data_IF_973164198981
#
_entry.id   IF_973164198981
#
_cell.length_a   1.000
_cell.length_b   1.000
_cell.length_c   1.000
_cell.angle_alpha   90.00
_cell.angle_beta   90.00
_cell.angle_gamma   90.00
#
_symmetry.space_group_name_H-M   'P 1'
#
loop_
_entity.id
_entity.type
_entity.pdbx_description
1 polymer ?
#
# COMPACT_ATOMS: atom_id res chain seq x y z
N UNK A 1 6.53 -36.78 2.44
CA UNK A 1 5.64 -35.42 2.53
C UNK A 1 5.82 -34.37 3.94
N UNK A 2 6.20 -33.22 3.34
CA UNK A 2 6.70 -32.36 4.57
C UNK A 2 5.80 -31.41 5.32
N UNK A 3 5.28 -32.01 6.77
CA UNK A 3 4.22 -31.17 7.11
C UNK A 3 4.93 -29.57 7.61
N UNK A 4 3.95 -29.04 6.90
CA UNK A 4 4.14 -27.28 7.05
C UNK A 4 3.13 -27.36 9.03
N UNK A 5 4.63 -27.50 9.33
CA UNK A 5 4.19 -26.87 10.88
C UNK A 5 3.64 -25.56 11.12
N UNK A 6 1.98 -25.47 11.68
CA UNK A 6 1.13 -24.43 11.60
C UNK A 6 1.40 -23.97 12.73
N UNK A 7 2.42 -24.24 14.16
CA UNK A 7 2.58 -23.83 15.15
C UNK A 7 3.26 -22.62 15.66
N UNK A 8 3.71 -21.64 14.63
CA UNK A 8 4.42 -20.30 14.66
C UNK A 8 3.94 -19.30 14.84
N UNK A 9 2.42 -19.43 14.40
CA UNK A 9 1.68 -18.18 14.61
C UNK A 9 1.09 -18.38 15.98
N UNK A 10 2.18 -17.66 17.06
CA UNK A 10 1.75 -17.76 18.46
C UNK A 10 1.68 -16.31 18.88
N UNK A 11 0.99 -15.67 19.91
CA UNK A 11 1.15 -14.47 20.66
C UNK A 11 1.97 -14.66 21.29
N UNK A 12 2.46 -13.48 21.92
CA UNK A 12 2.99 -12.95 22.83
C UNK A 12 2.89 -13.22 23.93
N UNK A 13 1.59 -13.79 23.96
CA UNK A 13 0.96 -14.34 25.35
C UNK A 13 0.74 -15.99 24.78
N UNK A 14 1.08 -16.39 23.95
CA UNK A 14 1.41 -17.73 24.18
C UNK A 14 -0.86 -18.28 23.64
N UNK A 15 -1.39 -17.78 23.17
CA UNK A 15 -2.58 -17.70 22.72
C UNK A 15 -3.06 -18.08 21.25
N UNK A 16 -4.03 -19.32 20.71
CA UNK A 16 -3.89 -19.55 19.54
C UNK A 16 -4.80 -18.25 18.92
N UNK A 17 -4.42 -17.69 17.69
CA UNK A 17 -4.77 -16.95 17.17
C UNK A 17 -6.83 -17.00 16.41
N UNK A 18 -6.84 -18.08 16.94
CA UNK A 18 -8.43 -18.13 16.27
C UNK A 18 -9.44 -17.50 17.02
N UNK A 19 -9.10 -17.41 18.61
CA UNK A 19 -10.05 -17.07 19.44
C UNK A 19 -9.87 -15.69 19.50
N UNK A 20 -9.31 -14.44 19.42
CA UNK A 20 -9.08 -13.23 19.37
C UNK A 20 -9.69 -12.69 17.93
N UNK A 21 -11.10 -12.49 18.18
CA UNK A 21 -11.41 -10.89 17.68
C UNK A 21 -11.46 -11.00 15.74
N UNK A 22 -12.76 -11.80 15.87
CA UNK A 22 -13.77 -11.09 14.33
C UNK A 22 -13.73 -9.21 13.84
N UNK A 23 -13.56 -8.77 14.79
CA UNK A 23 -13.96 -7.41 14.88
C UNK A 23 -13.19 -5.92 14.00
N UNK A 24 -11.64 -6.67 13.52
CA UNK A 24 -11.26 -5.64 13.20
C UNK A 24 -9.95 -6.03 12.06
N UNK A 25 -10.55 -7.26 11.36
CA UNK A 25 -9.48 -8.45 10.15
C UNK A 25 -9.47 -7.07 9.44
N UNK A 26 -8.23 -6.56 9.10
CA UNK A 26 -7.63 -5.68 8.52
C UNK A 26 -6.77 -5.71 7.81
N UNK A 27 -7.00 -6.26 6.19
CA UNK A 27 -5.71 -6.66 5.21
C UNK A 27 -4.44 -5.76 4.92
N UNK A 28 -3.70 -6.36 5.27
CA UNK A 28 -2.29 -5.17 4.75
C UNK A 28 -2.48 -4.68 3.08
N UNK A 29 -1.95 -3.36 3.04
CA UNK A 29 -2.30 -2.99 1.58
C UNK A 29 -0.36 -3.28 0.93
N UNK A 30 -0.43 -4.76 0.61
CA UNK A 30 1.27 -4.45 0.42
C UNK A 30 1.81 -4.13 -1.06
N UNK A 31 2.47 -3.56 -1.40
CA UNK A 31 2.90 -3.58 -2.66
C UNK A 31 4.46 -3.58 -2.94
N UNK A 32 4.46 -4.23 -4.11
CA UNK A 32 6.10 -4.10 -4.41
C UNK A 32 7.23 -3.00 -4.10
N UNK A 33 8.22 -3.34 -3.14
CA UNK A 33 9.29 -2.28 -2.65
C UNK A 33 10.89 -2.67 -2.91
N UNK A 34 11.02 -2.18 -3.80
CA UNK A 34 12.86 -1.75 -3.31
C UNK A 34 13.46 -1.31 -2.26
N UNK A 35 13.85 -2.44 -1.36
CA UNK A 35 14.49 -2.47 0.09
C UNK A 35 16.14 -2.06 -0.73
N UNK A 36 16.39 -0.64 0.24
CA UNK A 36 17.85 -0.19 0.50
C UNK A 36 18.31 -0.42 1.47
N UNK A 37 19.61 -1.56 0.94
CA UNK A 37 20.30 -1.90 2.31
C UNK A 37 20.16 -3.37 1.99
N UNK A 38 21.45 -3.55 3.37
CA UNK A 38 21.46 -5.67 3.16
C UNK A 38 20.79 -6.01 4.89
N UNK A 39 20.10 -5.00 5.33
CA UNK A 39 19.86 -4.77 7.28
C UNK A 39 18.52 -5.15 7.23
N UNK A 40 17.24 -5.46 5.85
CA UNK A 40 16.24 -5.70 6.03
C UNK A 40 15.93 -6.92 6.40
N UNK A 41 15.24 -7.35 7.21
CA UNK A 41 14.79 -9.00 7.74
C UNK A 41 13.17 -8.09 7.52
N UNK A 42 12.80 -9.91 7.44
CA UNK A 42 11.36 -9.89 7.29
C UNK A 42 10.92 -10.89 8.55
N UNK A 43 9.43 -9.35 8.65
CA UNK A 43 8.70 -9.62 9.81
C UNK A 43 8.26 -10.59 10.10
N UNK A 44 8.20 -12.39 9.37
CA UNK A 44 7.51 -13.48 9.53
C UNK A 44 9.14 -14.48 9.86
N UNK A 45 9.99 -15.03 8.26
CA UNK A 45 10.72 -15.63 8.15
C UNK A 45 12.52 -15.10 8.85
N UNK A 46 12.26 -13.80 9.68
CA UNK A 46 13.19 -12.69 10.14
C UNK A 46 14.36 -13.15 9.39
N UNK A 47 14.51 -13.84 8.35
CA UNK A 47 15.90 -13.65 7.09
C UNK A 47 15.81 -12.21 5.99
N UNK A 48 16.63 -12.12 5.97
CA UNK A 48 17.48 -10.97 5.15
C UNK A 48 16.02 -11.10 3.82
N UNK A 49 15.49 -9.91 3.09
CA UNK A 49 14.80 -9.87 2.51
C UNK A 49 15.38 -9.87 1.08
N UNK A 50 16.63 -9.15 0.55
CA UNK A 50 17.87 -9.57 -0.10
C UNK A 50 18.31 -10.49 -0.01
N UNK A 51 18.34 -11.56 -1.19
CA UNK A 51 19.25 -12.82 -1.35
C UNK A 51 20.65 -12.36 -2.27
N UNK A 52 22.05 -12.26 -1.70
CA UNK A 52 23.01 -12.10 -2.69
C UNK A 52 22.43 -12.59 -4.21
N UNK A 53 22.28 -11.12 -4.81
CA UNK A 53 22.57 -11.49 -6.60
C UNK A 53 21.30 -11.58 -7.32
N UNK A 54 20.05 -11.03 -6.48
CA UNK A 54 18.96 -10.64 -7.16
C UNK A 54 18.13 -9.46 -6.96
N UNK A 55 17.66 -9.13 -7.82
CA UNK A 55 16.37 -7.39 -7.66
C UNK A 55 15.43 -7.42 -6.81
N UNK A 56 16.10 -6.93 -5.85
CA UNK A 56 14.93 -5.88 -5.27
C UNK A 56 13.53 -6.67 -4.45
N UNK A 57 14.00 -8.21 -4.14
CA UNK A 57 12.39 -8.80 -4.45
C UNK A 57 11.67 -8.75 -2.71
N UNK A 58 11.09 -7.74 -1.99
CA UNK A 58 10.41 -7.56 -1.03
C UNK A 58 9.00 -6.60 -1.22
N UNK A 59 8.12 -6.87 -0.38
CA UNK A 59 6.77 -6.39 -0.66
C UNK A 59 6.48 -5.21 0.52
N UNK A 60 6.79 -4.32 1.01
CA UNK A 60 6.15 -2.94 1.81
C UNK A 60 4.89 -2.90 1.83
N UNK A 61 3.68 -3.30 3.14
CA UNK A 61 2.63 -2.86 3.56
C UNK A 61 2.54 -1.05 3.13
N UNK A 62 1.69 -0.02 2.60
CA UNK A 62 1.47 1.23 2.43
C UNK A 62 1.12 1.88 3.52
N UNK A 63 0.07 1.26 4.50
CA UNK A 63 -0.06 1.78 5.77
C UNK A 63 0.38 1.89 7.21
N UNK A 64 0.75 0.39 6.98
CA UNK A 64 1.95 0.43 8.12
C UNK A 64 3.06 -0.09 8.13
N UNK A 65 3.35 -0.23 7.26
CA UNK A 65 5.22 -0.06 7.15
C UNK A 65 5.56 -1.72 7.02
N UNK A 66 4.93 -2.47 7.39
CA UNK A 66 5.28 -3.92 7.26
C UNK A 66 6.51 -4.38 6.49
N UNK A 67 7.63 -5.65 6.61
CA UNK A 67 8.07 -5.48 5.53
C UNK A 67 7.91 -7.11 5.17
N UNK A 68 7.61 -7.82 4.44
CA UNK A 68 7.76 -8.76 3.96
C UNK A 68 8.89 -9.55 2.40
N UNK A 69 8.43 -10.91 2.21
CA UNK A 69 9.04 -11.43 1.29
C UNK A 69 7.67 -11.62 0.09
N UNK A 70 7.96 -11.50 -0.87
CA UNK A 70 6.95 -12.07 -1.71
C UNK A 70 6.03 -13.39 -1.21
N UNK A 71 6.33 -14.43 -1.24
CA UNK A 71 6.11 -15.52 0.13
C UNK A 71 5.43 -15.47 0.84
N UNK A 72 6.22 -14.49 1.83
CA UNK A 72 5.72 -14.37 3.34
C UNK A 72 4.28 -13.34 3.98
N UNK A 73 4.39 -12.83 2.39
CA UNK A 73 3.10 -12.24 2.25
C UNK A 73 1.77 -12.99 2.29
N UNK A 74 1.80 -14.10 2.03
CA UNK A 74 0.48 -14.85 2.00
C UNK A 74 -0.36 -15.46 2.96
N UNK A 75 1.20 -15.40 3.94
CA UNK A 75 0.94 -16.09 5.33
C UNK A 75 0.48 -15.26 6.59
N UNK A 76 0.59 -13.79 6.38
CA UNK A 76 0.11 -12.87 7.09
C UNK A 76 -1.00 -12.81 7.41
N UNK A 77 -1.55 -12.54 8.81
CA UNK A 77 -2.60 -12.72 9.23
C UNK A 77 -3.53 -10.98 8.62
N UNK A 78 -4.61 -10.84 8.41
CA UNK A 78 -5.07 -9.53 8.51
C UNK A 78 -5.15 -8.44 9.37
N UNK A 79 -4.14 -7.99 10.48
CA UNK A 79 -4.01 -7.98 11.42
C UNK A 79 -3.40 -6.06 11.55
N UNK A 80 -3.72 -5.68 10.00
CA UNK A 80 -3.03 -4.35 9.49
C UNK A 80 -3.34 -3.05 10.63
N UNK A 81 -2.56 -2.57 11.25
CA UNK A 81 -2.57 -1.45 12.29
C UNK A 81 -1.20 -0.06 11.29
N UNK A 82 -2.43 0.61 10.97
CA UNK A 82 -1.64 2.14 9.88
C UNK A 82 -0.83 2.66 11.35
N UNK A 83 0.64 2.54 10.70
CA UNK A 83 1.08 3.71 11.61
C UNK A 83 0.85 5.03 10.89
N UNK A 84 1.06 6.12 12.41
CA UNK A 84 0.76 7.41 11.97
C UNK A 84 1.28 8.09 11.01
N UNK A 85 2.52 7.63 11.16
CA UNK A 85 3.43 8.10 9.77
C UNK A 85 3.41 7.55 8.91
N UNK A 86 2.46 6.91 8.71
CA UNK A 86 1.92 6.20 6.82
C UNK A 86 0.78 6.76 6.61
N UNK A 87 -0.29 7.05 7.54
CA UNK A 87 -1.55 7.97 7.28
C UNK A 87 -1.25 9.03 7.07
N UNK A 88 -0.20 9.75 7.67
CA UNK A 88 0.00 11.09 7.23
C UNK A 88 0.41 11.25 6.09
N UNK A 89 1.36 10.75 5.83
CA UNK A 89 1.96 10.22 4.19
C UNK A 89 0.60 10.08 3.15
N UNK A 90 0.14 9.41 3.15
CA UNK A 90 -1.20 8.78 2.76
C UNK A 90 -2.35 9.72 2.45
N UNK A 91 -2.63 10.90 4.04
CA UNK A 91 -3.39 12.00 3.48
C UNK A 91 -2.47 13.25 2.83
N UNK A 92 -1.42 13.34 3.26
CA UNK A 92 -0.74 14.21 2.42
C UNK A 92 -0.43 13.87 0.73
N UNK A 93 -0.57 12.72 0.24
CA UNK A 93 -0.19 12.05 -0.91
C UNK A 93 -1.90 12.79 -1.78
N UNK A 94 -3.08 12.48 -0.84
CA UNK A 94 -4.53 12.12 -1.78
C UNK A 94 -4.86 13.67 -1.55
N UNK A 95 -4.18 15.01 -0.69
CA UNK A 95 -4.55 16.16 -0.83
C UNK A 95 -3.69 16.89 -1.81
N UNK A 96 -2.22 16.18 -2.29
CA UNK A 96 -2.00 16.52 -3.56
C UNK A 96 -2.69 16.24 -4.90
N UNK A 97 -3.16 15.14 -5.05
CA UNK A 97 -3.88 14.40 -5.87
C UNK A 97 -4.86 15.65 -5.97
N UNK A 98 -5.64 15.68 -5.25
CA UNK A 98 -6.51 16.93 -5.04
C UNK A 98 -6.50 17.72 -5.89
N UNK A 99 -5.52 18.57 -5.50
CA UNK A 99 -4.97 19.59 -5.67
C UNK A 99 -4.24 19.62 -7.30
N UNK A 100 -3.73 18.79 -7.73
CA UNK A 100 -3.51 18.76 -8.87
C UNK A 100 -4.49 18.43 -9.92
N UNK A 101 -6.12 17.52 -9.45
CA UNK A 101 -7.30 17.83 -10.35
C UNK A 101 -7.56 18.97 -10.50
N UNK A 102 -7.84 19.43 -9.43
CA UNK A 102 -8.59 21.19 -9.49
C UNK A 102 -7.26 21.84 -10.44
N UNK A 103 -6.67 21.79 -10.39
CA UNK A 103 -5.61 22.70 -10.64
C UNK A 103 -5.66 22.56 -12.88
N UNK A 104 -5.63 21.08 -12.82
CA UNK A 104 -5.71 20.67 -14.50
C UNK A 104 -7.26 21.04 -14.92
N UNK A 105 -8.28 20.89 -13.97
CA UNK A 105 -9.75 21.28 -14.09
C UNK A 105 -9.40 23.22 -14.49
N UNK A 106 -8.94 23.99 -13.79
CA UNK A 106 -8.36 25.26 -14.01
C UNK A 106 -8.25 25.34 -15.43
N UNK A 107 -7.08 24.74 -15.50
CA UNK A 107 -6.13 24.74 -17.19
C UNK A 107 -7.17 24.28 -18.40
N UNK A 108 -7.99 23.31 -18.20
CA UNK A 108 -9.20 23.05 -19.10
C UNK A 108 -10.05 24.39 -19.49
N UNK A 109 -10.71 24.80 -18.31
CA UNK A 109 -11.43 25.73 -18.45
C UNK A 109 -10.99 27.19 -18.87
N UNK A 110 -9.36 27.55 -18.47
CA UNK A 110 -8.81 28.34 -19.09
C UNK A 110 -8.52 28.48 -20.90
N UNK A 111 -8.00 27.20 -21.19
CA UNK A 111 -7.51 26.46 -22.36
C UNK A 111 -9.42 26.67 -23.38
N UNK A 112 -10.37 26.72 -22.99
CA UNK A 112 -11.02 26.45 -23.44
C UNK A 112 -12.03 27.68 -23.57
N UNK A 113 -11.48 28.91 -22.77
CA UNK A 113 -11.55 30.23 -23.16
C UNK A 113 -10.69 30.59 -23.96
N UNK A 114 -9.89 30.19 -24.16
CA UNK A 114 -9.16 30.72 -25.50
C UNK A 114 -8.74 30.13 -26.65
N UNK A 115 -9.32 29.16 -26.74
CA UNK A 115 -9.74 28.45 -27.79
C UNK A 115 -10.84 28.94 -28.79
N UNK A 116 -11.90 29.71 -27.98
CA UNK A 116 -13.01 30.30 -28.29
C UNK A 116 -13.73 29.84 -29.39
N UNK A 117 -14.31 28.73 -28.89
CA UNK A 117 -15.80 27.86 -28.91
C UNK A 117 -16.69 28.81 -28.60
N UNK A 118 -16.54 30.02 -29.21
CA UNK A 118 -17.87 30.81 -29.22
C UNK A 118 -19.45 30.04 -30.08
N UNK A 119 -19.79 28.97 -29.19
CA UNK A 119 -20.84 29.00 -29.68
C UNK A 119 -21.45 29.22 -30.81
N UNK A 120 -21.60 28.66 -32.57
CA UNK A 120 -22.17 28.84 -33.23
C UNK A 120 -23.83 28.67 -32.87
N UNK A 121 -23.99 29.82 -32.45
CA UNK A 121 -25.86 29.22 -32.39
C UNK A 121 -26.16 29.71 -33.80
N UNK A 122 -26.56 28.81 -34.08
CA UNK A 122 -27.28 28.37 -35.47
C UNK A 122 -28.03 28.51 -35.31
N UNK A 123 -28.24 30.08 -35.98
CA UNK A 123 -29.54 30.25 -36.55
C UNK A 123 -30.07 29.40 -37.56
N UNK A 124 -30.99 28.81 -36.64
CA UNK A 124 -31.98 27.96 -37.41
C UNK A 124 -33.06 29.24 -38.23
N UNK A 125 -32.62 29.49 -39.52
CA UNK A 125 -33.99 30.20 -40.36
C UNK A 125 -34.99 28.97 -40.38
#
# INVERSE_FOLDING_TARGET
MAEFKKDQYRSSKGEPIAMMEWNNRRPHNFKIYTFKGLNKRCGICKNVINIWGLTKQGVKCQDCGFNAHKQCSAVIPDNCQPAEKYARRERKRSQKYGRKAVNDEVKRNEMAKETGIVEKRCCCC
#
